data_IF_714581378938
#
_entry.id   IF_714581378938
#
_cell.length_a   1.000
_cell.length_b   1.000
_cell.length_c   1.000
_cell.angle_alpha   90.00
_cell.angle_beta   90.00
_cell.angle_gamma   90.00
#
_symmetry.space_group_name_H-M   'P 1'
#
loop_
_entity.id
_entity.type
_entity.pdbx_description
1 polymer ?
#
# COMPACT_ATOMS: atom_id res chain seq x y z
N UNK A 1 24.84 -0.58 -15.86
CA UNK A 1 26.07 -0.13 -15.58
C UNK A 1 26.64 -0.56 -13.98
N UNK A 2 26.26 -0.39 -13.07
CA UNK A 2 26.08 0.10 -11.50
C UNK A 2 26.29 -1.83 -11.04
N UNK A 3 25.24 -2.43 -11.87
CA UNK A 3 24.85 -3.92 -11.69
C UNK A 3 26.29 -5.10 -11.88
N UNK A 4 26.54 -4.70 -13.27
CA UNK A 4 28.52 -5.68 -13.37
C UNK A 4 29.31 -4.90 -12.25
N UNK A 5 29.38 -3.35 -12.24
CA UNK A 5 30.31 -3.06 -11.81
C UNK A 5 30.79 -3.84 -10.02
N UNK A 6 29.21 -3.60 -9.28
CA UNK A 6 28.77 -4.41 -8.06
C UNK A 6 28.57 -5.70 -7.86
N UNK A 7 29.02 -6.86 -9.34
CA UNK A 7 28.80 -7.98 -9.00
C UNK A 7 27.36 -8.31 -9.13
N UNK A 8 25.97 -7.57 -9.18
CA UNK A 8 24.71 -7.72 -8.50
C UNK A 8 24.33 -8.71 -9.46
N UNK A 9 23.19 -9.92 -9.62
CA UNK A 9 22.53 -10.56 -10.08
C UNK A 9 21.28 -9.44 -10.76
N UNK A 10 20.79 -8.91 -10.20
CA UNK A 10 19.36 -8.10 -10.54
C UNK A 10 19.67 -6.71 -9.78
N UNK A 11 18.32 -5.38 -10.28
CA UNK A 11 18.85 -4.82 -9.74
C UNK A 11 17.92 -4.16 -8.44
N UNK A 12 18.79 -4.03 -7.44
CA UNK A 12 17.49 -3.61 -5.68
C UNK A 12 16.85 -2.30 -5.81
N UNK A 13 16.41 -2.43 -5.07
CA UNK A 13 15.57 -1.40 -4.81
C UNK A 13 14.43 -1.00 -5.55
N UNK A 14 14.33 -2.51 -6.51
CA UNK A 14 13.11 -2.47 -7.76
C UNK A 14 11.68 -2.14 -6.72
N UNK A 15 10.83 -1.22 -7.89
CA UNK A 15 9.17 -1.20 -7.48
C UNK A 15 8.85 -2.97 -7.37
N UNK A 16 9.24 -3.88 -8.48
CA UNK A 16 8.69 -5.10 -8.81
C UNK A 16 9.08 -6.02 -7.51
N UNK A 17 9.18 -5.90 -6.63
CA UNK A 17 9.82 -7.14 -5.57
C UNK A 17 8.47 -8.01 -5.58
N UNK A 18 8.58 -9.27 -5.76
CA UNK A 18 7.14 -10.40 -5.13
C UNK A 18 7.12 -10.19 -3.97
N UNK A 19 5.78 -10.24 -3.58
CA UNK A 19 5.06 -10.56 -2.35
C UNK A 19 6.05 -11.51 -1.34
N UNK A 20 6.60 -12.77 -1.35
CA UNK A 20 7.63 -13.36 -0.49
C UNK A 20 8.81 -13.12 -0.36
N UNK A 21 9.27 -11.72 -1.05
CA UNK A 21 10.71 -11.09 -0.78
C UNK A 21 10.09 -10.23 -0.16
N UNK A 22 9.23 -9.90 -0.04
CA UNK A 22 8.95 -8.24 1.02
C UNK A 22 10.09 -8.41 2.27
N UNK A 23 10.14 -7.37 2.81
CA UNK A 23 11.19 -7.32 4.24
C UNK A 23 9.91 -7.37 4.75
N UNK A 24 10.70 -8.23 6.38
CA UNK A 24 9.01 -7.69 7.54
C UNK A 24 9.69 -7.11 8.22
N UNK A 25 9.39 -5.72 8.18
CA UNK A 25 9.34 -4.39 9.17
C UNK A 25 8.44 -4.80 10.45
N UNK A 26 8.34 -3.92 11.23
CA UNK A 26 7.43 -4.05 12.27
C UNK A 26 6.14 -3.20 11.88
N UNK A 27 6.28 -2.19 10.88
CA UNK A 27 5.50 -1.55 10.31
C UNK A 27 4.28 -2.62 9.84
N UNK A 28 5.53 -3.31 8.57
CA UNK A 28 4.62 -4.69 8.08
C UNK A 28 4.26 -5.45 8.58
N UNK A 29 4.87 -6.14 9.53
CA UNK A 29 3.96 -7.28 10.47
C UNK A 29 2.61 -6.16 11.51
N UNK A 30 2.78 -5.25 12.00
CA UNK A 30 1.69 -4.75 12.74
C UNK A 30 0.64 -4.49 10.91
N UNK A 31 0.74 -4.32 9.77
CA UNK A 31 -0.59 -3.92 9.25
C UNK A 31 -0.70 -5.09 8.48
N UNK A 32 0.08 -6.28 8.44
CA UNK A 32 -0.48 -7.89 8.66
C UNK A 32 -1.51 -8.47 9.58
N UNK A 33 -1.13 -8.17 10.61
CA UNK A 33 -1.57 -8.39 11.80
C UNK A 33 -3.40 -7.58 11.59
N UNK A 34 -3.14 -6.44 11.51
CA UNK A 34 -4.72 -5.49 11.57
C UNK A 34 -5.35 -6.22 10.34
N UNK A 35 -4.70 -6.66 9.53
CA UNK A 35 -5.89 -6.90 7.80
C UNK A 35 -6.38 -8.43 8.06
N UNK A 36 -5.30 -9.05 8.89
CA UNK A 36 -6.01 -10.63 9.42
C UNK A 36 -7.62 -10.33 10.01
N UNK A 37 -7.10 -9.57 11.11
CA UNK A 37 -8.40 -8.50 12.14
C UNK A 37 -9.28 -9.04 11.17
N UNK A 38 -8.90 -7.48 10.44
CA UNK A 38 -9.82 -7.24 9.57
C UNK A 38 -10.81 -8.61 9.08
N UNK A 39 -9.96 -9.43 8.55
CA UNK A 39 -10.68 -10.42 7.57
C UNK A 39 -11.52 -11.37 8.32
N UNK A 40 -10.95 -11.23 9.45
CA UNK A 40 -11.48 -12.66 10.73
C UNK A 40 -12.86 -11.80 10.77
N UNK A 41 -12.84 -10.76 11.47
CA UNK A 41 -14.14 -9.70 11.69
C UNK A 41 -14.94 -9.05 10.53
N UNK A 42 -14.75 -9.01 9.37
CA UNK A 42 -15.13 -7.81 8.31
C UNK A 42 -15.62 -7.16 8.79
N UNK A 43 -15.47 -5.87 7.37
CA UNK A 43 -16.15 -4.39 7.72
C UNK A 43 -15.21 -3.77 7.58
N UNK A 44 -14.93 -2.43 7.54
CA UNK A 44 -14.31 -1.37 7.17
C UNK A 44 -12.53 -0.88 7.76
N UNK A 45 -11.88 -1.23 7.06
CA UNK A 45 -10.41 -0.94 7.78
C UNK A 45 -9.74 0.45 6.92
N UNK A 46 -9.06 1.50 7.80
CA UNK A 46 -8.57 2.34 7.13
C UNK A 46 -7.27 2.29 7.54
N UNK A 47 -6.24 2.74 5.94
CA UNK A 47 -4.94 2.57 6.15
C UNK A 47 -4.20 3.73 5.80
N UNK A 48 -3.23 4.77 7.05
CA UNK A 48 -2.93 5.58 6.21
C UNK A 48 -1.70 5.68 6.51
N UNK A 49 -0.39 6.67 5.64
CA UNK A 49 0.63 6.70 5.93
C UNK A 49 1.64 7.35 4.70
N UNK A 50 2.61 8.26 4.55
CA UNK A 50 3.19 8.95 3.85
C UNK A 50 3.19 8.08 2.39
N UNK A 51 3.54 9.34 1.72
CA UNK A 51 3.60 8.51 0.31
C UNK A 51 5.31 7.63 0.11
N UNK A 52 5.39 6.15 -0.52
CA UNK A 52 6.28 5.37 -0.06
C UNK A 52 6.27 4.73 0.79
N UNK A 53 4.96 5.30 2.05
CA UNK A 53 5.19 4.00 3.24
C UNK A 53 5.46 2.64 3.08
N UNK A 54 4.40 2.57 1.85
CA UNK A 54 4.46 0.81 1.96
C UNK A 54 3.37 0.00 1.74
N UNK A 55 2.22 1.34 2.16
CA UNK A 55 0.81 0.75 2.20
C UNK A 55 0.47 -0.15 1.04
N UNK A 56 0.79 0.07 -0.24
CA UNK A 56 0.37 -0.52 -1.62
C UNK A 56 1.12 -1.64 -1.53
N UNK A 57 2.31 -1.91 -1.26
CA UNK A 57 2.80 -3.04 -1.59
C UNK A 57 2.66 -4.05 -0.13
N UNK A 58 1.98 -3.83 0.74
CA UNK A 58 1.73 -4.82 2.10
C UNK A 58 0.57 -4.93 1.63
N UNK A 59 -0.60 -4.22 1.14
CA UNK A 59 -2.15 -4.53 0.64
C UNK A 59 -1.95 -5.32 -0.62
N UNK A 60 -1.26 -5.18 -1.49
CA UNK A 60 -0.71 -6.23 -2.96
C UNK A 60 -0.01 -7.46 -2.34
N UNK A 61 0.16 -7.10 -1.34
CA UNK A 61 1.42 -8.84 -0.49
C UNK A 61 0.33 -9.46 -0.28
N UNK A 62 -0.38 -8.87 0.84
CA UNK A 62 -1.72 -9.76 1.36
C UNK A 62 -2.62 -10.18 0.75
N UNK A 63 -3.23 -9.26 -0.19
CA UNK A 63 -4.44 -9.06 -1.14
C UNK A 63 -3.54 -10.90 -1.89
N UNK A 64 -2.69 -10.81 -2.32
CA UNK A 64 -2.34 -12.19 -3.13
C UNK A 64 -2.11 -13.28 -2.35
N UNK A 65 -2.33 -13.65 -0.99
CA UNK A 65 -1.90 -14.18 0.03
C UNK A 65 -3.42 -14.90 0.38
N UNK A 66 -4.55 -14.06 -0.29
CA UNK A 66 -5.82 -14.41 0.10
C UNK A 66 -6.24 -15.48 -0.96
N UNK A 67 -7.12 -16.32 -0.31
CA UNK A 67 -7.74 -17.87 -0.83
C UNK A 67 -8.26 -17.54 -1.92
N UNK A 68 -8.73 -17.64 -3.31
CA UNK A 68 -9.08 -16.77 -4.20
C UNK A 68 -10.44 -17.85 -4.07
N UNK A 69 -10.73 -18.83 -3.63
CA UNK A 69 -11.95 -19.83 -3.32
C UNK A 69 -13.23 -18.74 -2.41
N UNK A 70 -12.43 -18.59 -1.28
CA UNK A 70 -13.30 -17.82 -0.50
C UNK A 70 -13.47 -16.47 -0.36
N UNK A 71 -12.32 -15.53 -1.24
CA UNK A 71 -12.06 -13.88 -1.33
C UNK A 71 -12.27 -13.67 -3.06
N UNK A 72 -13.13 -12.91 -3.61
CA UNK A 72 -13.23 -11.62 -4.66
C UNK A 72 -12.03 -10.36 -4.43
N UNK A 73 -11.16 -10.57 -4.46
CA UNK A 73 -10.33 -9.17 -4.24
C UNK A 73 -10.56 -8.14 -5.68
N UNK A 74 -10.66 -6.49 -4.93
CA UNK A 74 -11.00 -5.89 -6.39
C UNK A 74 -10.08 -4.77 -5.59
N UNK A 75 -9.33 -4.00 -6.61
CA UNK A 75 -8.26 -3.00 -6.34
C UNK A 75 -8.63 -1.30 -7.01
N UNK A 76 -8.68 -0.49 -6.74
CA UNK A 76 -8.97 0.77 -7.00
C UNK A 76 -8.42 2.36 -6.90
N UNK A 77 -7.27 2.74 -7.77
CA UNK A 77 -6.95 3.51 -7.42
C UNK A 77 -7.31 4.95 -7.54
N UNK A 78 -7.79 5.96 -6.83
CA UNK A 78 -8.51 7.36 -7.02
C UNK A 78 -7.73 8.05 -7.84
N UNK A 79 -6.51 7.79 -7.48
CA UNK A 79 -5.67 9.19 -8.42
C UNK A 79 -6.07 9.08 -10.60
N UNK A 80 -6.41 7.88 -10.40
CA UNK A 80 -6.63 7.77 -11.95
C UNK A 80 -8.10 7.58 -12.68
N UNK A 81 -8.74 7.57 -11.66
CA UNK A 81 -10.53 7.06 -12.19
C UNK A 81 -10.94 7.93 -11.20
N UNK A 82 -12.29 8.50 -11.99
CA UNK A 82 -13.44 9.04 -11.83
C UNK A 82 -14.27 8.60 -11.12
N UNK A 83 -15.24 9.26 -9.83
CA UNK A 83 -16.48 8.63 -8.96
C UNK A 83 -17.13 7.75 -9.79
N UNK A 84 -17.72 7.66 -10.82
CA UNK A 84 -18.54 6.93 -11.86
C UNK A 84 -17.69 5.77 -12.22
N UNK A 85 -16.24 5.79 -12.85
CA UNK A 85 -15.84 4.72 -13.41
C UNK A 85 -15.28 3.71 -11.92
N UNK A 86 -15.47 4.50 -10.80
CA UNK A 86 -15.45 3.38 -9.71
C UNK A 86 -16.19 2.48 -9.61
N UNK A 87 -17.46 3.14 -9.57
CA UNK A 87 -18.60 2.16 -8.90
C UNK A 87 -19.37 1.40 -9.96
N UNK A 88 -18.36 1.84 -11.95
CA UNK A 88 -18.68 0.37 -13.12
C UNK A 88 -17.72 -0.06 -12.83
N UNK A 89 -16.54 0.26 -12.84
CA UNK A 89 -15.46 -0.59 -12.08
C UNK A 89 -16.18 -1.76 -11.23
N UNK A 90 -16.26 -1.29 -10.19
CA UNK A 90 -16.24 -1.96 -8.85
C UNK A 90 -18.15 -3.08 -9.61
N UNK A 91 -18.78 -2.97 -10.08
CA UNK A 91 -19.92 -3.66 -11.24
C UNK A 91 -19.14 -4.84 -11.77
N UNK A 92 -18.41 -3.92 -12.96
CA UNK A 92 -17.54 -5.17 -13.80
C UNK A 92 -16.93 -6.45 -12.75
N UNK A 93 -16.27 -5.62 -11.66
CA UNK A 93 -15.11 -6.57 -10.66
C UNK A 93 -15.85 -8.08 -10.00
N UNK A 94 -17.33 -7.33 -10.01
CA UNK A 94 -18.34 -8.20 -9.82
C UNK A 94 -19.69 -9.37 -10.37
N UNK A 95 -18.57 -9.00 -11.47
CA UNK A 95 -19.13 -9.96 -13.04
C UNK A 95 -20.84 -9.44 -13.32
N UNK A 96 -20.63 -8.26 -13.07
CA UNK A 96 -22.35 -7.58 -13.91
C UNK A 96 -21.92 -6.40 -14.64
N UNK A 97 -22.52 -6.65 -15.54
CA UNK A 97 -23.18 -5.01 -16.78
C UNK A 97 -23.67 -4.09 -15.77
N UNK A 98 -22.79 -2.85 -15.86
CA UNK A 98 -23.20 -1.87 -15.03
C UNK A 98 -24.64 -0.72 -15.42
N UNK A 99 -25.43 -0.56 -14.45
CA UNK A 99 -26.71 0.10 -15.24
C UNK A 99 -26.47 1.61 -15.52
N UNK A 100 -27.20 1.92 -16.31
CA UNK A 100 -26.69 3.59 -16.79
C UNK A 100 -26.97 4.72 -14.94
N UNK A 101 -28.42 4.08 -14.68
CA UNK A 101 -28.90 5.13 -13.04
C UNK A 101 -27.98 4.70 -12.22
N UNK A 102 -27.31 5.99 -11.30
CA UNK A 102 -26.40 5.72 -9.79
C UNK A 102 -27.31 4.57 -9.25
N UNK A 103 -28.60 4.88 -9.11
CA UNK A 103 -29.61 4.23 -7.79
C UNK A 103 -29.56 2.72 -7.94
N UNK A 104 -29.96 2.67 -9.37
CA UNK A 104 -30.03 1.03 -10.28
C UNK A 104 -28.46 0.14 -9.77
N UNK A 105 -27.11 1.27 -10.30
CA UNK A 105 -26.08 0.41 -10.02
C UNK A 105 -25.86 0.50 -8.64
N UNK A 106 -26.18 0.99 -7.54
CA UNK A 106 -25.84 0.91 -6.22
C UNK A 106 -26.57 -0.41 -5.38
N UNK A 107 -27.57 -0.62 -5.90
CA UNK A 107 -28.80 -1.74 -5.89
C UNK A 107 -28.25 -2.83 -6.31
N UNK A 108 -27.30 -2.63 -7.60
CA UNK A 108 -27.24 -3.98 -8.76
C UNK A 108 -25.19 -4.25 -7.52
N UNK A 109 -25.15 -3.68 -7.32
CA UNK A 109 -23.64 -3.80 -6.43
C UNK A 109 -23.89 -4.37 -5.01
N UNK A 110 -25.06 -4.12 -4.77
CA UNK A 110 -24.89 -4.28 -3.03
C UNK A 110 -25.85 -6.00 -3.66
N UNK A 111 -26.94 -5.88 -4.44
CA UNK A 111 -27.27 -7.57 -4.37
C UNK A 111 -26.17 -8.30 -4.97
N UNK A 112 -25.30 -8.09 -5.77
CA UNK A 112 -23.90 -8.90 -6.19
C UNK A 112 -22.95 -9.10 -5.03
N UNK A 113 -22.91 -8.24 -4.03
CA UNK A 113 -21.94 -8.31 -2.63
C UNK A 113 -22.99 -9.60 -2.10
N UNK A 114 -24.62 -9.73 -1.47
CA UNK A 114 -25.00 -10.25 -1.03
C UNK A 114 -24.86 -11.73 -1.74
N UNK A 115 -25.08 -11.77 -2.61
CA UNK A 115 -24.59 -13.16 -3.68
C UNK A 115 -23.65 -13.75 -3.73
N UNK A 116 -22.77 -13.03 -3.88
CA UNK A 116 -21.14 -13.68 -3.30
C UNK A 116 -21.25 -14.11 -2.10
N UNK A 117 -21.62 -13.47 -1.06
CA UNK A 117 -21.34 -14.08 0.45
C UNK A 117 -22.40 -14.87 0.53
N UNK A 118 -23.46 -14.93 0.56
CA UNK A 118 -24.37 -15.70 1.26
C UNK A 118 -24.70 -17.01 0.09
N UNK A 119 -24.87 -16.84 -1.19
CA UNK A 119 -24.95 -18.10 -1.88
C UNK A 119 -23.53 -18.53 -2.77
N UNK A 120 -22.76 -17.86 -3.26
CA UNK A 120 -21.29 -18.10 -3.29
C UNK A 120 -20.34 -18.86 -2.17
N UNK A 121 -20.51 -18.15 -1.29
CA UNK A 121 -19.70 -18.23 0.14
C UNK A 121 -18.31 -17.50 -0.41
N UNK A 122 -18.73 -16.47 -1.17
CA UNK A 122 -17.04 -15.51 -1.32
C UNK A 122 -17.30 -14.45 -0.94
N UNK A 123 -16.23 -13.71 -0.30
CA UNK A 123 -16.38 -12.60 0.46
C UNK A 123 -15.52 -11.75 -0.72
N UNK A 124 -16.34 -10.37 -0.94
CA UNK A 124 -15.59 -9.89 -1.81
C UNK A 124 -14.27 -8.67 -0.90
N UNK A 125 -13.38 -8.61 -1.55
CA UNK A 125 -12.30 -7.57 -0.28
C UNK A 125 -12.29 -6.32 -1.73
N UNK A 126 -12.43 -5.54 -0.92
CA UNK A 126 -12.04 -4.13 -1.87
C UNK A 126 -11.24 -3.53 -1.21
N UNK A 127 -10.19 -3.18 -1.93
CA UNK A 127 -9.47 -2.09 -1.52
C UNK A 127 -9.27 -0.77 -2.53
N UNK A 128 -9.49 0.23 -1.96
CA UNK A 128 -9.72 1.53 -2.34
C UNK A 128 -8.50 2.81 -1.93
N UNK A 129 -7.33 2.39 -2.62
CA UNK A 129 -5.91 3.05 -2.46
C UNK A 129 -6.36 4.93 -3.01
N UNK A 130 -5.36 5.43 -2.82
CA UNK A 130 -5.02 6.97 -3.09
C UNK A 130 -6.67 7.83 -2.65
N UNK A 131 -7.15 7.46 -1.36
CA UNK A 131 -8.65 8.33 -1.49
C UNK A 131 -8.26 9.46 -0.54
N UNK A 132 -7.19 10.11 -0.67
CA UNK A 132 -7.03 11.66 -0.19
C UNK A 132 -7.73 12.36 -1.46
N UNK A 133 -7.85 12.00 -2.30
CA UNK A 133 -8.57 12.42 -3.64
C UNK A 133 -9.97 12.12 -3.66
N UNK A 134 -9.96 11.68 -2.76
CA UNK A 134 -11.79 11.29 -2.72
C UNK A 134 -12.61 12.96 -2.72
N UNK A 135 -14.11 13.18 -3.61
CA UNK A 135 -14.60 14.18 -3.18
C UNK A 135 -15.50 13.54 -1.44
N UNK A 136 -15.86 14.43 -0.78
CA UNK A 136 -16.77 14.62 -0.04
C UNK A 136 -18.14 13.76 -0.36
N UNK A 137 -18.66 14.30 -1.34
CA UNK A 137 -20.19 13.15 -2.19
C UNK A 137 -19.46 11.87 -1.85
N UNK A 138 -17.82 11.64 -2.57
CA UNK A 138 -18.10 10.33 -2.75
C UNK A 138 -17.59 9.47 -1.44
N UNK A 139 -17.41 9.89 -0.47
CA UNK A 139 -17.21 9.33 0.90
C UNK A 139 -18.43 8.91 1.40
N UNK A 140 -19.93 9.80 1.39
CA UNK A 140 -20.80 9.89 1.92
C UNK A 140 -21.41 8.62 0.55
N UNK A 141 -21.31 8.69 -0.55
CA UNK A 141 -22.03 7.92 -1.35
C UNK A 141 -20.91 6.15 -1.06
N UNK A 142 -19.88 6.27 -0.53
CA UNK A 142 -19.49 4.94 0.54
C UNK A 142 -20.35 3.89 1.56
N UNK A 143 -20.57 5.22 2.15
CA UNK A 143 -21.13 4.82 3.34
C UNK A 143 -22.53 4.02 2.69
N UNK A 144 -23.11 4.89 2.04
CA UNK A 144 -24.74 4.78 1.21
C UNK A 144 -24.14 2.91 0.36
N UNK A 145 -23.51 3.09 0.05
CA UNK A 145 -23.45 1.88 -1.19
C UNK A 145 -22.66 0.64 0.01
N UNK A 146 -21.83 0.53 0.43
CA UNK A 146 -22.03 -0.67 1.65
C UNK A 146 -22.71 -0.13 3.00
N UNK A 147 -23.83 0.17 2.99
CA UNK A 147 -24.69 -0.33 4.41
C UNK A 147 -25.64 -2.02 3.65
N UNK A 148 -25.56 -2.73 4.28
CA UNK A 148 -26.37 -3.93 4.28
C UNK A 148 -27.00 -4.50 5.72
N UNK A 149 -28.39 -4.82 5.10
CA UNK A 149 -29.41 -5.57 6.14
C UNK A 149 -29.30 -4.78 7.78
N UNK A 150 -29.43 -3.08 6.83
CA UNK A 150 -29.62 -2.07 8.45
C UNK A 150 -28.22 -2.48 9.21
N UNK A 151 -27.12 -2.15 8.93
CA UNK A 151 -26.12 -2.17 9.27
C UNK A 151 -25.80 -3.53 9.81
N UNK A 152 -26.56 -4.64 10.25
CA UNK A 152 -26.51 -5.80 10.48
C UNK A 152 -25.49 -6.89 10.09
N UNK A 153 -25.33 -6.52 8.58
CA UNK A 153 -24.45 -7.66 8.38
C UNK A 153 -23.09 -6.63 7.53
N UNK A 154 -21.57 -7.64 7.75
CA UNK A 154 -20.93 -6.95 6.75
C UNK A 154 -20.39 -8.29 5.75
N UNK A 155 -21.31 -8.34 4.43
CA UNK A 155 -20.88 -9.30 3.48
C UNK A 155 -19.49 -9.01 2.57
N UNK A 156 -18.51 -8.66 2.93
CA UNK A 156 -17.62 -7.74 2.23
C UNK A 156 -16.36 -7.21 3.08
N UNK A 157 -15.28 -7.23 2.91
CA UNK A 157 -14.30 -6.49 3.22
C UNK A 157 -13.87 -5.01 2.85
N UNK A 158 -13.52 -4.07 3.16
CA UNK A 158 -13.22 -2.48 2.81
C UNK A 158 -11.83 -2.18 3.61
N UNK A 159 -11.20 -2.07 2.25
CA UNK A 159 -10.29 -1.26 2.97
C UNK A 159 -10.17 0.73 2.00
N UNK A 160 -9.98 1.29 3.55
CA UNK A 160 -9.83 2.38 2.78
C UNK A 160 -8.52 3.40 2.92
N UNK A 161 -7.50 2.83 1.75
CA UNK A 161 -6.13 3.14 1.99
C UNK A 161 -5.48 4.57 1.37
N UNK A 162 -4.64 5.72 2.07
CA UNK A 162 -4.41 6.83 1.55
C UNK A 162 -3.51 7.54 2.45
N UNK A 163 -3.05 9.12 2.53
CA UNK A 163 -2.60 9.78 3.22
C UNK A 163 -2.71 9.91 4.62
N UNK A 164 -2.24 10.56 5.43
CA UNK A 164 -2.98 11.10 6.80
C UNK A 164 -4.00 11.94 6.95
N UNK A 165 -3.96 13.01 5.08
CA UNK A 165 -5.11 13.59 4.85
C UNK A 165 -6.51 13.09 5.35
N UNK A 166 -6.49 11.49 4.99
CA UNK A 166 -7.84 11.21 4.55
C UNK A 166 -8.14 10.48 6.09
N UNK A 167 -7.18 10.81 7.35
CA UNK A 167 -7.94 10.00 8.69
C UNK A 167 -8.34 11.63 8.74
N UNK A 168 -7.68 12.36 8.78
CA UNK A 168 -8.18 14.58 9.29
C UNK A 168 -9.95 14.50 8.12
N UNK A 169 -9.65 14.06 7.16
CA UNK A 169 -11.20 14.33 6.01
C UNK A 169 -12.28 13.67 6.69
N UNK A 170 -11.73 12.08 7.28
CA UNK A 170 -13.15 11.36 7.75
C UNK A 170 -13.06 12.07 9.21
N UNK A 171 -12.38 12.77 10.03
CA UNK A 171 -12.61 13.13 11.39
C UNK A 171 -13.91 14.05 11.20
N UNK A 172 -13.91 14.91 9.95
CA UNK A 172 -15.31 15.98 9.84
C UNK A 172 -16.54 15.65 10.12
N UNK A 173 -17.37 16.40 10.44
CA UNK A 173 -18.57 15.76 11.21
C UNK A 173 -19.77 15.32 9.84
N UNK A 174 -19.75 15.85 8.62
CA UNK A 174 -19.98 15.09 7.76
C UNK A 174 -19.67 13.77 7.21
N UNK A 175 -18.44 13.17 7.50
CA UNK A 175 -18.16 11.90 7.25
C UNK A 175 -18.31 11.15 8.49
N UNK A 176 -18.84 11.50 9.60
CA UNK A 176 -19.05 10.80 10.77
C UNK A 176 -19.84 9.42 10.94
N UNK A 177 -20.48 8.91 10.06
CA UNK A 177 -21.41 8.04 9.94
C UNK A 177 -20.54 6.61 9.04
N UNK A 178 -19.64 6.82 8.26
CA UNK A 178 -18.84 6.16 7.82
C UNK A 178 -17.56 5.74 8.90
N UNK A 179 -16.84 6.73 9.66
CA UNK A 179 -15.76 7.03 10.32
C UNK A 179 -16.14 6.50 11.56
N UNK A 180 -17.16 5.79 11.83
CA UNK A 180 -18.16 5.08 13.24
C UNK A 180 -18.10 3.36 12.41
N UNK A 181 -18.32 3.46 11.17
CA UNK A 181 -18.11 2.12 11.08
C UNK A 181 -16.97 1.33 10.86
N UNK A 182 -15.44 2.11 10.46
CA UNK A 182 -14.05 1.86 10.59
C UNK A 182 -14.09 1.05 12.12
N UNK A 183 -13.85 -0.27 11.88
CA UNK A 183 -13.55 -1.03 13.04
C UNK A 183 -12.09 -1.47 13.16
N UNK A 184 -11.18 -1.14 12.38
CA UNK A 184 -10.19 -1.32 11.77
C UNK A 184 -9.17 0.33 11.86
N UNK A 185 -8.36 0.69 12.00
CA UNK A 185 -7.26 1.66 11.49
C UNK A 185 -5.87 1.38 12.30
N UNK A 186 -5.26 1.69 10.95
CA UNK A 186 -3.47 1.93 10.96
C UNK A 186 -2.83 2.43 10.30
N UNK A 187 -1.90 3.54 11.34
CA UNK A 187 -1.17 4.80 10.81
C UNK A 187 0.45 3.97 10.26
N UNK A 188 0.94 3.51 8.95
CA UNK A 188 2.18 2.74 8.87
C UNK A 188 3.28 3.97 9.00
N UNK A 189 4.12 3.54 10.21
CA UNK A 189 5.20 3.94 10.79
C UNK A 189 6.59 3.79 9.71
N UNK A 190 7.73 4.69 9.98
CA UNK A 190 8.85 4.80 9.14
C UNK A 190 9.75 3.54 9.75
N UNK A 191 10.12 3.45 8.91
CA UNK A 191 11.30 1.68 9.12
C UNK A 191 12.02 3.04 11.05
N UNK A 192 12.49 1.79 11.49
CA UNK A 192 13.79 2.56 12.67
C UNK A 192 14.91 2.13 12.02
N UNK A 193 15.87 2.67 12.77
CA UNK A 193 17.58 3.00 12.27
C UNK A 193 18.03 1.45 12.23
N UNK A 194 17.60 0.39 12.60
CA UNK A 194 18.19 -0.71 13.23
C UNK A 194 17.14 -1.20 11.68
N UNK A 195 15.88 -1.47 11.30
CA UNK A 195 15.50 -1.81 10.44
C UNK A 195 15.87 -1.14 8.87
N UNK A 196 16.13 0.12 9.13
CA UNK A 196 16.98 0.61 7.87
C UNK A 196 18.16 0.22 7.12
N UNK A 197 19.09 -0.39 8.17
CA UNK A 197 20.34 -1.18 7.63
C UNK A 197 19.71 -2.42 7.44
N UNK A 198 19.07 -3.45 8.08
CA UNK A 198 18.56 -4.59 7.54
C UNK A 198 17.74 -4.91 6.71
N UNK A 199 17.11 -2.89 6.21
CA UNK A 199 16.49 -3.20 4.73
C UNK A 199 17.23 -3.22 4.05
N UNK A 200 18.00 -2.45 3.67
CA UNK A 200 19.43 -2.25 2.76
C UNK A 200 19.68 -3.49 2.48
N UNK A 201 20.41 -4.08 3.45
CA UNK A 201 20.88 -5.38 3.63
C UNK A 201 20.24 -6.33 2.65
N UNK A 202 18.82 -6.31 3.13
CA UNK A 202 18.08 -7.41 2.69
C UNK A 202 17.89 -7.45 1.00
N UNK A 203 17.56 -5.56 0.82
CA UNK A 203 17.58 -5.86 -0.91
C UNK A 203 18.60 -5.86 -1.19
N UNK A 204 20.18 -5.27 -1.13
CA UNK A 204 21.06 -5.91 -1.38
C UNK A 204 21.35 -7.67 -1.66
N UNK A 205 21.45 -8.33 -0.96
CA UNK A 205 21.12 -9.62 -0.60
C UNK A 205 20.21 -10.64 -1.57
N UNK A 206 18.99 -9.59 -1.52
CA UNK A 206 18.14 -10.54 -3.15
C UNK A 206 18.43 -10.12 -4.21
N UNK A 207 19.65 -9.19 -4.10
CA UNK A 207 19.68 -8.45 -5.90
C UNK A 207 21.24 -9.23 -6.27
N UNK A 208 21.67 -10.51 -4.93
CA UNK A 208 22.86 -11.21 -4.99
C UNK A 208 24.02 -10.87 -4.97
N UNK A 209 23.81 -9.76 -3.75
CA UNK A 209 25.51 -8.61 -3.81
C UNK A 209 25.87 -10.15 -2.55
N UNK A 210 27.29 -10.41 -2.60
CA UNK A 210 28.09 -11.23 -1.69
C UNK A 210 28.66 -10.40 -0.75
N UNK A 211 28.50 -9.42 -0.51
CA UNK A 211 29.19 -8.38 0.29
C UNK A 211 28.72 -7.55 0.75
N UNK A 212 28.94 -6.64 1.96
CA UNK A 212 28.28 -5.13 1.97
C UNK A 212 28.94 -4.33 1.08
N UNK A 213 28.53 -3.56 0.38
CA UNK A 213 28.71 -2.32 -0.59
C UNK A 213 28.50 -0.98 -0.32
N UNK A 214 27.24 -1.09 0.95
CA UNK A 214 27.25 0.22 1.73
C UNK A 214 28.10 0.36 3.15
N UNK A 215 29.09 0.85 3.65
CA UNK A 215 29.33 1.15 5.02
C UNK A 215 28.41 2.03 5.95
N UNK A 216 28.67 1.70 6.82
CA UNK A 216 28.06 1.71 8.07
C UNK A 216 28.13 3.07 8.16
N UNK A 217 28.60 4.33 7.63
CA UNK A 217 28.58 5.25 7.23
C UNK A 217 27.49 6.39 6.37
N UNK A 218 27.29 5.33 5.09
CA UNK A 218 26.46 5.12 4.36
C UNK A 218 25.26 5.05 4.83
N UNK A 219 24.91 3.97 5.11
CA UNK A 219 23.69 3.93 6.25
C UNK A 219 23.01 4.98 7.18
N UNK A 220 23.98 5.58 8.09
CA UNK A 220 23.68 6.23 8.94
C UNK A 220 23.16 7.83 8.21
N UNK A 221 23.99 7.84 7.01
CA UNK A 221 23.70 9.09 6.03
C UNK A 221 21.88 9.16 4.88
N UNK A 222 22.05 7.74 4.80
CA UNK A 222 20.44 7.20 4.43
C UNK A 222 19.62 7.57 5.08
N UNK A 223 19.89 6.95 6.61
CA UNK A 223 18.60 6.84 7.88
C UNK A 223 18.49 8.31 7.74
N UNK A 224 19.60 9.31 8.03
CA UNK A 224 19.15 11.03 8.29
C UNK A 224 18.25 11.67 7.24
N UNK A 225 18.73 11.31 5.96
CA UNK A 225 18.05 11.96 5.04
C UNK A 225 16.73 11.32 4.62
N UNK A 226 16.56 9.88 4.66
CA UNK A 226 15.05 9.31 4.37
C UNK A 226 14.00 9.51 5.02
N UNK A 227 14.16 9.85 6.34
CA UNK A 227 13.58 9.35 7.56
C UNK A 227 12.87 8.43 8.08
N UNK A 228 13.55 7.30 7.24
CA UNK A 228 13.15 6.26 7.50
C UNK A 228 11.85 5.48 6.14
N UNK A 229 11.38 6.23 5.22
CA UNK A 229 10.54 5.98 4.81
C UNK A 229 11.27 4.78 3.43
N UNK A 230 10.64 3.90 2.99
CA UNK A 230 11.17 3.16 2.31
C UNK A 230 11.80 3.38 0.63
N UNK A 231 10.66 4.21 0.17
CA UNK A 231 10.72 4.51 -1.04
C UNK A 231 12.03 5.81 -1.43
N UNK A 232 12.17 6.72 0.19
CA UNK A 232 13.22 7.55 -0.23
C UNK A 232 14.50 7.05 0.56
N UNK A 233 14.60 5.67 1.18
CA UNK A 233 15.86 4.75 1.25
C UNK A 233 16.18 4.33 -0.01
N UNK A 234 15.07 3.69 -0.77
CA UNK A 234 15.04 2.90 -2.20
C UNK A 234 15.83 3.92 -3.00
N UNK A 235 15.38 5.34 -3.40
CA UNK A 235 15.77 6.56 -4.24
C UNK A 235 17.44 6.79 -3.53
N UNK A 236 17.55 7.17 -2.75
CA UNK A 236 18.84 7.75 -2.18
C UNK A 236 19.80 6.04 -2.62
N UNK A 237 19.79 5.06 -2.15
CA UNK A 237 20.66 3.96 -2.12
C UNK A 237 20.62 3.64 -4.15
N UNK A 238 19.50 3.79 -4.39
CA UNK A 238 19.99 3.63 -6.24
C UNK A 238 20.74 4.51 -6.52
N UNK A 239 20.60 6.10 -6.09
CA UNK A 239 21.68 6.91 -6.54
C UNK A 239 22.37 7.07 -6.07
N UNK A 240 23.06 6.51 -4.94
CA UNK A 240 24.05 6.32 -4.45
C UNK A 240 24.96 4.84 -5.47
N UNK A 241 24.60 3.85 -5.27
CA UNK A 241 25.29 2.53 -6.12
C UNK A 241 25.36 3.27 -7.44
N UNK A 242 24.25 4.19 -8.54
CA UNK A 242 25.17 5.29 -9.54
C UNK A 242 26.05 6.21 -9.68
N UNK A 243 26.22 6.72 -8.36
CA UNK A 243 26.97 7.81 -8.49
C UNK A 243 28.55 6.50 -8.08
N UNK A 244 28.69 5.99 -7.30
CA UNK A 244 29.75 4.57 -6.96
C UNK A 244 30.41 4.20 -8.02
N UNK A 245 29.32 3.58 -8.77
CA UNK A 245 29.75 2.94 -10.47
C UNK A 245 30.15 4.11 -11.29
N UNK A 246 29.77 5.78 -10.99
CA UNK A 246 30.65 6.22 -12.09
C UNK A 246 32.10 6.74 -11.47
N UNK A 247 31.82 7.07 -10.19
CA UNK A 247 33.16 7.32 -9.48
C UNK A 247 34.18 6.36 -9.22
N UNK A 248 34.04 4.76 -9.42
CA UNK A 248 34.52 3.35 -9.37
C UNK A 248 34.89 3.29 -8.13
N UNK A 249 34.17 3.46 -7.26
CA UNK A 249 34.20 3.58 -5.94
C UNK A 249 33.51 1.85 -5.58
N UNK A 250 34.76 1.39 -4.94
CA UNK A 250 34.19 -0.43 -4.49
C UNK A 250 32.60 -0.34 -3.47
N UNK A 251 33.05 0.59 -2.25
CA UNK A 251 31.79 0.74 -1.48
C UNK A 251 30.94 2.35 -1.56
N UNK A 252 30.15 2.27 -0.58
CA UNK A 252 29.78 3.73 -0.98
C UNK A 252 29.27 3.83 0.59
N UNK A 253 29.87 5.58 0.82
CA UNK A 253 29.97 5.96 1.98
C UNK A 253 29.11 7.07 1.96
N UNK A 254 29.37 8.16 2.92
CA UNK A 254 28.65 9.31 3.48
C UNK A 254 28.44 10.48 2.65
N UNK A 255 29.23 10.06 1.94
CA UNK A 255 29.93 11.56 0.49
C UNK A 255 29.34 11.17 -0.81
N UNK A 256 29.18 9.77 -0.96
CA UNK A 256 27.80 9.42 -1.94
C UNK A 256 26.59 9.50 -2.11
N UNK A 257 26.40 9.39 -0.54
CA UNK A 257 24.98 9.14 -0.14
C UNK A 257 24.17 11.17 -0.43
N UNK A 258 25.22 11.84 0.59
CA UNK A 258 25.23 12.99 0.29
C UNK A 258 24.93 13.55 -1.19
N UNK A 259 25.67 13.57 -2.37
CA UNK A 259 25.40 13.74 -3.25
C UNK A 259 24.85 13.23 -3.97
N UNK A 260 24.21 12.22 -3.96
CA UNK A 260 23.42 11.45 -4.38
C UNK A 260 21.45 12.00 -3.86
N UNK A 261 21.41 12.59 -2.43
CA UNK A 261 20.83 13.35 -2.13
C UNK A 261 20.76 14.70 -2.31
N UNK A 262 21.40 15.46 -2.86
CA UNK A 262 21.58 16.67 -3.84
C UNK A 262 21.41 16.97 -4.65
N UNK A 263 21.27 15.35 -5.65
CA UNK A 263 20.84 15.31 -7.03
C UNK A 263 19.35 15.00 -7.15
N UNK A 264 19.20 14.48 -6.13
CA UNK A 264 17.55 14.41 -6.11
C UNK A 264 16.73 15.35 -5.24
N UNK A 265 17.73 16.14 -4.99
CA UNK A 265 16.95 17.58 -4.48
C UNK A 265 16.17 17.32 -2.81
N UNK A 266 16.79 16.51 -2.41
CA UNK A 266 16.25 16.03 -0.82
C UNK A 266 17.39 17.05 0.02
#
# INVERSE_FOLDING_TARGET
MFKSFYSLSSKPFSKEINSKNMFTSNSYNELTARLNYLKDNRGIGMIVGEAGSGKTSGLRSFTTSLNPALYKTVYFPLSTVTVNDFYRGLAYSLDLEPASRKIDLFKQIQEAILSFYHNKKITPFIVLDELQFATSSFLSDLHMLFNFSMDAENPFILILCGMPSLSMKLSLGHHQPLNQRLIMRYKMQALSREEIKAYIEHQMTLAGSSYPIFSDAAIEAITSVSRGWPRLINSLATNSLVFGCQKGLKYIDDEAVRLAAIDLGM
#
